data_IF_032126060560
#
_entry.id   IF_032126060560
#
_cell.length_a   1.000
_cell.length_b   1.000
_cell.length_c   1.000
_cell.angle_alpha   90.00
_cell.angle_beta   90.00
_cell.angle_gamma   90.00
#
_symmetry.space_group_name_H-M   'P 1'
#
loop_
_entity.id
_entity.type
_entity.pdbx_description
1 polymer ?
#
# COMPACT_ATOMS: atom_id res chain seq x y z
N UNK A 1 24.92 2.19 -8.16
CA UNK A 1 24.54 0.91 -8.34
C UNK A 1 23.79 0.75 -6.71
N UNK A 2 22.92 0.77 -6.48
CA UNK A 2 22.02 0.31 -4.94
C UNK A 2 21.48 -1.20 -4.77
N UNK A 3 20.79 -1.20 -5.94
CA UNK A 3 20.59 -2.27 -5.71
C UNK A 3 19.68 -2.80 -7.59
N UNK A 4 19.65 -4.20 -7.60
CA UNK A 4 19.03 -5.17 -8.88
C UNK A 4 17.67 -5.50 -8.74
N UNK A 5 16.72 -5.11 -9.30
CA UNK A 5 15.64 -6.02 -8.94
C UNK A 5 15.31 -7.06 -10.31
N UNK A 6 14.60 -8.07 -10.42
CA UNK A 6 14.34 -8.67 -11.28
C UNK A 6 12.91 -8.34 -12.11
N UNK A 7 12.80 -8.40 -13.22
CA UNK A 7 11.31 -8.16 -13.62
C UNK A 7 10.80 -9.61 -14.85
N UNK A 8 9.94 -9.74 -15.26
CA UNK A 8 9.40 -10.85 -15.72
C UNK A 8 9.80 -10.66 -16.83
N UNK A 9 10.47 -9.40 -17.73
CA UNK A 9 10.71 -8.98 -19.08
C UNK A 9 8.95 -9.56 -20.29
N UNK A 10 8.70 -8.27 -21.14
CA UNK A 10 7.72 -9.01 -22.29
C UNK A 10 8.06 -10.28 -22.90
N UNK A 11 9.49 -10.66 -22.72
CA UNK A 11 9.76 -11.58 -23.91
C UNK A 11 9.97 -12.78 -22.77
N UNK A 12 9.67 -12.69 -22.04
CA UNK A 12 9.98 -14.17 -21.13
C UNK A 12 11.04 -14.52 -20.01
N UNK A 13 12.19 -13.36 -20.76
CA UNK A 13 13.50 -13.74 -19.93
C UNK A 13 13.14 -12.51 -19.07
N UNK A 14 14.11 -13.25 -17.45
CA UNK A 14 13.63 -12.00 -16.51
C UNK A 14 15.06 -11.16 -17.00
N UNK A 15 14.58 -10.19 -16.62
CA UNK A 15 15.52 -8.84 -16.81
C UNK A 15 16.09 -8.16 -15.65
N UNK A 16 17.58 -7.67 -15.23
CA UNK A 16 17.51 -7.12 -13.76
C UNK A 16 17.89 -5.63 -14.58
N UNK A 17 16.97 -5.19 -13.52
CA UNK A 17 16.92 -3.38 -13.45
C UNK A 17 17.53 -2.72 -12.77
N UNK A 18 18.85 -1.84 -13.20
CA UNK A 18 20.05 -1.65 -11.97
C UNK A 18 19.16 -0.37 -11.53
N UNK A 19 19.15 -0.10 -10.38
CA UNK A 19 18.41 1.32 -9.66
C UNK A 19 19.73 1.77 -8.70
N UNK A 20 20.17 3.56 -9.07
CA UNK A 20 21.54 3.77 -8.36
C UNK A 20 20.47 4.19 -6.73
N UNK A 21 21.28 4.38 -5.78
CA UNK A 21 20.77 5.48 -4.76
C UNK A 21 20.15 6.69 -4.85
N UNK A 22 20.19 7.51 -6.05
CA UNK A 22 19.40 8.42 -6.60
C UNK A 22 18.13 8.57 -6.59
N UNK A 23 18.03 7.45 -7.60
CA UNK A 23 16.76 7.70 -8.10
C UNK A 23 16.01 6.82 -6.72
N UNK A 24 16.55 5.68 -5.83
CA UNK A 24 15.60 5.19 -5.02
C UNK A 24 15.37 6.55 -3.55
N UNK A 25 16.10 7.45 -3.46
CA UNK A 25 16.19 8.53 -2.71
C UNK A 25 15.09 9.54 -3.39
N UNK A 26 14.78 10.04 -4.43
CA UNK A 26 14.33 11.01 -4.77
C UNK A 26 13.11 10.10 -5.25
N UNK A 27 12.70 9.43 -5.22
CA UNK A 27 11.63 8.94 -5.60
C UNK A 27 10.59 8.56 -4.78
N UNK A 28 11.50 8.17 -3.28
CA UNK A 28 10.88 8.29 -1.96
C UNK A 28 10.52 9.43 -1.51
N UNK A 29 11.19 10.04 -1.85
CA UNK A 29 11.46 11.85 -1.24
C UNK A 29 10.29 12.84 -2.12
N UNK A 30 10.32 12.81 -2.98
CA UNK A 30 8.96 13.32 -4.35
C UNK A 30 7.97 13.66 -4.06
N UNK A 31 7.46 12.44 -3.27
CA UNK A 31 5.87 12.54 -2.74
C UNK A 31 6.02 12.85 -1.46
N UNK A 32 5.16 14.13 -1.66
CA UNK A 32 4.80 14.73 -0.23
C UNK A 32 3.32 14.36 0.38
N UNK A 33 3.16 12.84 0.94
CA UNK A 33 1.78 12.03 0.97
C UNK A 33 1.35 13.01 2.56
N UNK A 34 2.44 13.87 3.29
CA UNK A 34 2.05 14.29 4.23
C UNK A 34 1.13 13.58 5.44
N UNK A 35 2.09 12.18 5.70
CA UNK A 35 1.80 11.24 6.49
C UNK A 35 2.97 11.85 8.18
N UNK A 36 2.42 11.75 8.73
CA UNK A 36 2.97 12.66 10.20
C UNK A 36 4.04 11.26 11.30
N UNK A 37 5.27 12.03 11.54
CA UNK A 37 6.27 11.05 11.94
C UNK A 37 5.91 10.22 13.07
N UNK A 38 6.12 8.85 13.09
CA UNK A 38 5.54 7.91 14.43
C UNK A 38 4.37 7.23 13.84
N UNK A 39 4.22 7.29 12.23
CA UNK A 39 2.36 6.91 11.77
C UNK A 39 2.93 5.55 12.07
N UNK A 40 2.05 4.67 12.34
CA UNK A 40 2.26 3.00 11.83
C UNK A 40 2.24 2.75 10.74
N UNK A 41 2.77 1.78 9.82
CA UNK A 41 2.39 0.79 9.11
C UNK A 41 2.85 -0.53 8.79
N UNK A 42 1.95 -1.24 8.42
CA UNK A 42 2.26 -2.89 8.51
C UNK A 42 2.63 -2.68 6.85
N UNK A 43 3.77 -3.74 6.92
CA UNK A 43 4.59 -4.12 5.67
C UNK A 43 3.93 -5.29 5.12
N UNK A 44 3.04 -5.39 4.10
CA UNK A 44 2.75 -7.00 3.56
C UNK A 44 3.18 -7.45 2.00
N UNK A 45 4.11 -6.37 1.31
CA UNK A 45 4.25 -6.62 0.41
C UNK A 45 5.78 -7.54 0.29
N UNK A 46 6.65 -8.08 -0.78
CA UNK A 46 7.44 -8.74 -0.78
C UNK A 46 8.92 -7.18 -0.80
N UNK A 47 9.56 -7.49 -0.27
CA UNK A 47 10.54 -6.12 0.13
C UNK A 47 11.36 -6.68 -1.23
N UNK A 48 11.65 -7.34 -1.67
CA UNK A 48 12.51 -7.75 -2.93
C UNK A 48 11.88 -6.93 -3.98
N UNK A 49 10.25 -6.21 -3.92
CA UNK A 49 9.51 -5.55 -5.03
C UNK A 49 9.49 -4.18 -4.75
N UNK A 50 10.14 -3.14 -6.15
CA UNK A 50 10.55 -2.09 -6.00
C UNK A 50 9.25 -1.55 -4.97
N UNK A 51 8.43 -1.57 -5.42
CA UNK A 51 7.16 -0.45 -4.33
C UNK A 51 7.36 -0.95 -3.53
N UNK A 52 7.94 -2.34 -2.68
CA UNK A 52 7.72 -2.43 -1.35
C UNK A 52 8.79 -1.64 -0.84
N UNK A 53 9.89 -2.15 -1.26
CA UNK A 53 11.26 -1.50 -0.96
C UNK A 53 11.48 0.23 -0.85
N UNK A 54 10.55 0.58 -1.87
CA UNK A 54 10.86 2.31 -1.94
C UNK A 54 10.10 3.19 -1.04
N UNK A 55 8.50 2.81 -1.65
CA UNK A 55 7.77 3.17 -1.22
C UNK A 55 6.87 2.85 0.42
N UNK A 56 7.54 1.77 1.32
CA UNK A 56 7.23 1.31 2.37
C UNK A 56 8.30 1.48 3.32
N UNK A 57 9.70 0.85 2.74
CA UNK A 57 10.80 0.61 3.60
C UNK A 57 11.43 2.59 3.72
N UNK A 58 12.28 2.69 2.59
CA UNK A 58 12.98 4.07 2.13
C UNK A 58 11.60 4.82 2.63
N UNK A 59 11.25 5.32 2.24
CA UNK A 59 9.94 6.18 2.32
C UNK A 59 9.84 6.22 4.08
N UNK A 60 9.29 5.20 4.49
CA UNK A 60 8.83 5.11 5.74
C UNK A 60 10.13 5.28 6.83
N UNK A 61 11.55 4.73 6.33
CA UNK A 61 12.68 5.32 7.26
C UNK A 61 12.68 6.91 6.91
N UNK A 62 12.70 7.03 6.13
CA UNK A 62 12.91 8.89 5.54
C UNK A 62 12.39 9.53 6.60
N UNK A 63 10.70 9.65 6.59
CA UNK A 63 9.71 10.08 7.54
C UNK A 63 9.56 9.84 8.61
N UNK A 64 10.65 8.66 9.45
CA UNK A 64 10.28 8.67 10.67
C UNK A 64 9.10 7.50 10.96
N UNK A 65 8.34 6.83 10.43
CA UNK A 65 7.64 5.97 10.38
C UNK A 65 7.90 4.86 11.13
N UNK A 66 7.10 4.23 12.16
CA UNK A 66 7.01 3.06 12.96
C UNK A 66 6.65 1.79 11.42
N UNK A 67 7.45 0.89 11.37
CA UNK A 67 7.07 -0.28 10.21
C UNK A 67 7.51 -1.79 11.02
N UNK A 68 6.04 -2.15 10.53
CA UNK A 68 5.80 -3.36 11.00
C UNK A 68 5.73 -4.23 9.99
N UNK A 69 6.78 -5.07 9.91
CA UNK A 69 6.80 -6.25 8.60
C UNK A 69 5.92 -7.52 9.60
N UNK A 70 4.93 -7.79 8.06
CA UNK A 70 4.34 -8.81 8.15
C UNK A 70 4.83 -10.33 8.08
N UNK A 71 4.99 -10.98 8.56
CA UNK A 71 5.74 -12.51 8.34
C UNK A 71 4.85 -13.39 7.67
N UNK A 72 3.68 -13.17 7.61
CA UNK A 72 2.70 -14.28 6.70
C UNK A 72 1.43 -13.49 6.43
N UNK A 73 1.42 -13.46 4.56
CA UNK A 73 0.15 -13.08 4.06
C UNK A 73 -1.42 -14.00 5.03
N UNK A 74 -1.18 -15.04 5.25
CA UNK A 74 -2.18 -15.76 6.38
C UNK A 74 -2.43 -14.76 7.77
N UNK A 75 -1.31 -14.57 8.26
CA UNK A 75 -1.41 -13.76 9.03
C UNK A 75 -1.70 -12.48 8.92
N UNK A 76 -2.04 -11.69 7.77
CA UNK A 76 -2.51 -10.19 7.69
C UNK A 76 -3.37 -10.19 8.42
N UNK A 77 -4.59 -10.59 8.49
CA UNK A 77 -5.60 -9.81 9.12
C UNK A 77 -5.45 -10.02 10.88
N UNK A 78 -4.70 -11.29 11.22
CA UNK A 78 -4.37 -10.65 13.15
C UNK A 78 -3.22 -9.79 13.24
N UNK A 79 -2.44 -9.77 12.20
CA UNK A 79 -1.17 -8.58 12.16
C UNK A 79 -1.93 -6.86 11.78
N UNK A 80 -3.12 -6.95 11.12
CA UNK A 80 -3.55 -5.39 11.40
C UNK A 80 -4.19 -5.63 12.16
N UNK A 81 -5.21 -6.37 13.67
CA UNK A 81 -5.88 -6.20 14.89
C UNK A 81 -4.50 -5.80 15.47
N UNK A 82 -3.42 -6.67 15.39
CA UNK A 82 -2.43 -6.51 16.66
C UNK A 82 -1.72 -5.34 16.35
N UNK A 83 -0.98 -4.80 15.35
CA UNK A 83 -0.03 -3.35 15.35
C UNK A 83 -0.77 -2.18 14.87
N UNK A 84 -2.10 -2.37 14.65
CA UNK A 84 -3.22 -1.39 14.39
C UNK A 84 -2.30 -0.21 13.39
N UNK A 85 -2.33 -0.20 12.15
CA UNK A 85 -1.39 0.60 11.27
C UNK A 85 -2.36 1.52 10.62
N UNK A 86 -1.98 2.36 10.50
CA UNK A 86 -2.79 3.57 10.21
C UNK A 86 -2.97 3.76 8.44
N UNK A 87 -1.50 3.16 7.82
CA UNK A 87 -1.50 3.21 6.41
C UNK A 87 -0.70 1.69 5.72
N UNK A 88 -1.50 0.99 4.97
CA UNK A 88 -1.01 -0.08 4.23
C UNK A 88 -0.51 0.13 3.16
N UNK A 89 0.56 -0.82 2.57
CA UNK A 89 0.67 -0.65 0.91
C UNK A 89 -0.16 -2.00 0.24
N UNK A 90 -1.02 -2.29 -0.32
CA UNK A 90 -1.71 -3.14 -1.06
C UNK A 90 -1.89 -3.35 -2.51
N UNK A 91 -1.68 -4.35 -2.83
CA UNK A 91 -2.19 -4.90 -4.27
C UNK A 91 -3.47 -4.64 -4.67
N UNK A 92 -3.73 -4.39 -5.60
CA UNK A 92 -5.40 -4.44 -5.78
C UNK A 92 -6.53 -5.81 -5.73
N UNK A 93 -5.84 -7.22 -5.45
CA UNK A 93 -6.36 -8.45 -5.29
C UNK A 93 -6.63 -8.35 -3.26
N UNK A 94 -5.44 -7.76 -2.93
CA UNK A 94 -5.76 -8.02 -1.19
C UNK A 94 -6.68 -7.03 -0.97
N UNK A 95 -6.76 -6.00 -1.85
CA UNK A 95 -8.30 -5.17 -1.30
C UNK A 95 -9.32 -5.28 -1.68
N UNK A 96 -9.44 -6.07 -2.66
CA UNK A 96 -10.85 -6.84 -3.05
C UNK A 96 -11.50 -7.79 -2.28
N UNK A 97 -10.30 -8.58 -1.69
CA UNK A 97 -10.46 -9.36 -1.01
C UNK A 97 -11.12 -8.98 0.77
N UNK A 98 -10.47 -7.70 1.07
CA UNK A 98 -11.10 -6.73 2.01
C UNK A 98 -12.48 -6.24 1.96
N UNK A 99 -12.26 -5.72 0.52
CA UNK A 99 -13.87 -5.44 0.15
C UNK A 99 -14.81 -6.28 0.21
N UNK A 100 -14.42 -7.73 -0.29
CA UNK A 100 -15.95 -8.45 0.14
C UNK A 100 -16.26 -8.80 1.73
N UNK A 101 -15.34 -8.66 2.49
CA UNK A 101 -15.44 -8.75 4.15
C UNK A 101 -16.00 -7.90 4.25
N UNK A 102 -15.62 -6.47 3.69
CA UNK A 102 -16.69 -5.47 4.37
C UNK A 102 -18.28 -5.47 3.70
N UNK A 103 -18.40 -6.11 2.78
CA UNK A 103 -19.75 -6.28 2.15
C UNK A 103 -20.33 -7.76 3.22
N UNK A 104 -19.50 -8.77 3.91
CA UNK A 104 -20.49 -9.48 4.15
C UNK A 104 -20.92 -9.02 5.54
N UNK A 105 -20.51 -7.75 6.21
CA UNK A 105 -21.29 -7.31 7.23
C UNK A 105 -22.25 -6.89 7.38
N UNK A 106 -23.36 -7.41 8.44
CA UNK A 106 -24.50 -6.74 8.68
C UNK A 106 -24.70 -5.03 8.36
N UNK A 107 -25.61 -4.63 7.85
CA UNK A 107 -26.06 -3.49 7.81
C UNK A 107 -26.32 -2.62 9.04
N UNK A 108 -26.73 -3.53 10.43
CA UNK A 108 -27.17 -3.10 11.31
C UNK A 108 -25.95 -2.52 12.05
N UNK A 109 -24.62 -3.16 11.59
CA UNK A 109 -23.21 -2.83 12.08
C UNK A 109 -22.67 -1.48 12.09
N UNK A 110 -22.74 -0.29 12.88
CA UNK A 110 -22.12 0.95 12.63
C UNK A 110 -20.70 0.73 11.84
N UNK A 111 -20.61 1.08 10.45
CA UNK A 111 -19.34 1.04 9.79
C UNK A 111 -17.85 1.30 10.11
N UNK A 112 -18.24 1.88 11.02
CA UNK A 112 -16.50 2.43 12.41
C UNK A 112 -16.15 1.14 12.99
N UNK A 113 -17.31 0.28 13.75
CA UNK A 113 -17.21 -1.18 14.56
C UNK A 113 -16.64 -2.04 13.31
N UNK A 114 -17.33 -2.05 12.51
CA UNK A 114 -17.16 -3.00 11.30
C UNK A 114 -15.98 -3.02 10.62
N UNK A 115 -15.48 -1.46 10.22
CA UNK A 115 -13.83 -0.94 10.10
C UNK A 115 -12.78 -1.64 11.17
N UNK A 116 -13.13 -1.46 12.54
CA UNK A 116 -12.50 -1.48 13.60
C UNK A 116 -12.09 -2.99 13.58
N UNK A 117 -13.59 -3.67 13.31
CA UNK A 117 -13.28 -5.27 13.23
C UNK A 117 -12.41 -6.27 12.68
N UNK A 118 -12.19 -5.62 11.37
CA UNK A 118 -11.24 -6.19 10.08
C UNK A 118 -10.11 -5.55 10.02
N UNK A 119 -9.74 -3.94 10.64
CA UNK A 119 -8.54 -3.47 10.48
C UNK A 119 -7.87 -3.25 11.71
N UNK A 120 -8.34 -3.14 12.93
CA UNK A 120 -7.52 -2.90 13.98
C UNK A 120 -8.14 -1.44 14.74
N UNK A 121 -8.95 -0.59 13.71
CA UNK A 121 -9.55 0.18 14.57
C UNK A 121 -8.96 1.54 13.70
N UNK A 122 -7.46 1.84 13.72
CA UNK A 122 -6.94 3.21 13.58
C UNK A 122 -6.65 3.20 11.87
N UNK A 123 -6.71 1.93 10.98
CA UNK A 123 -6.46 2.17 9.35
C UNK A 123 -6.86 3.26 8.52
N UNK A 124 -6.33 4.64 8.06
CA UNK A 124 -7.01 5.83 7.35
C UNK A 124 -6.68 5.63 6.27
N UNK A 125 -5.76 5.26 5.82
CA UNK A 125 -5.21 5.30 4.41
C UNK A 125 -4.49 3.61 4.15
N UNK A 126 -4.99 3.11 2.54
CA UNK A 126 -4.30 2.73 2.00
C UNK A 126 -4.09 2.55 0.59
N UNK A 127 -2.51 2.31 0.42
CA UNK A 127 -1.69 2.70 -1.17
C UNK A 127 -2.01 1.80 -1.73
N UNK A 128 -2.64 1.59 -2.81
CA UNK A 128 -3.03 0.71 -3.80
C UNK A 128 -1.77 0.35 -5.05
N UNK A 129 -1.38 -0.02 -5.65
CA UNK A 129 -0.32 -0.10 -6.74
C UNK A 129 -0.64 -1.36 -7.61
N UNK A 130 0.68 -1.49 -8.26
CA UNK A 130 1.41 -2.64 -9.18
C UNK A 130 -0.38 -3.34 -10.34
N UNK A 131 -1.29 -2.87 -10.35
CA UNK A 131 -2.75 -2.88 -10.80
C UNK A 131 -3.81 -2.11 -10.61
N UNK A 132 -4.49 -2.00 -11.67
CA UNK A 132 -5.83 -1.64 -11.85
C UNK A 132 -7.07 -2.32 -10.26
N UNK A 133 -7.51 -0.78 -10.13
CA UNK A 133 -8.65 -1.14 -8.97
C UNK A 133 -9.78 -0.98 -9.25
N UNK A 134 -10.75 -1.44 -8.97
CA UNK A 134 -12.17 -1.00 -9.14
C UNK A 134 -12.66 0.56 -8.81
N UNK A 135 -13.26 1.37 -9.04
CA UNK A 135 -13.62 2.25 -8.55
C UNK A 135 -14.68 2.12 -7.38
N UNK A 136 -15.46 0.98 -7.70
CA UNK A 136 -16.22 0.60 -6.68
C UNK A 136 -15.97 0.52 -5.21
N UNK A 137 -14.26 -0.42 -5.35
CA UNK A 137 -13.21 -0.72 -3.77
C UNK A 137 -13.65 0.58 -3.32
N UNK A 138 -13.10 1.66 -4.14
CA UNK A 138 -12.54 3.07 -3.49
C UNK A 138 -13.81 3.73 -3.06
N UNK A 139 -14.45 3.83 -3.61
CA UNK A 139 -16.28 4.08 -2.90
C UNK A 139 -16.84 3.28 -1.82
N UNK A 140 -16.52 2.54 -1.56
CA UNK A 140 -16.75 0.93 0.07
C UNK A 140 -15.75 1.63 0.66
N UNK A 141 -14.66 1.48 0.84
CA UNK A 141 -13.82 1.92 1.59
C UNK A 141 -13.96 3.04 2.27
N UNK A 142 -14.30 4.34 1.21
CA UNK A 142 -14.04 5.77 1.72
C UNK A 142 -16.10 5.72 2.51
N UNK A 143 -16.83 5.18 2.35
CA UNK A 143 -17.69 4.64 3.11
C UNK A 143 -17.06 4.40 4.51
N UNK A 144 -16.44 3.70 4.76
CA UNK A 144 -16.26 2.76 5.86
C UNK A 144 -14.64 3.67 6.42
N UNK A 145 -14.69 4.97 6.50
CA UNK A 145 -13.45 6.45 6.39
C UNK A 145 -12.62 5.83 6.40
N UNK A 146 -11.85 4.95 4.86
CA UNK A 146 -10.57 4.77 4.74
C UNK A 146 -10.45 4.91 3.19
N UNK A 147 -9.35 6.38 3.34
CA UNK A 147 -8.76 7.11 2.24
C UNK A 147 -7.63 5.70 1.04
N UNK A 148 -8.68 5.10 0.30
CA UNK A 148 -7.71 4.74 -0.64
C UNK A 148 -6.45 5.39 -1.97
N UNK A 149 -5.50 5.17 -1.82
CA UNK A 149 -4.75 6.12 -3.03
C UNK A 149 -4.36 5.41 -3.73
N UNK A 150 -4.19 5.46 -5.27
CA UNK A 150 -4.00 5.22 -6.28
C UNK A 150 -2.54 5.33 -6.77
N UNK A 151 -1.63 4.31 -6.60
CA UNK A 151 -0.04 4.45 -7.61
C UNK A 151 -0.59 3.87 -8.43
N UNK A 152 0.46 4.86 -9.32
CA UNK A 152 1.07 4.00 -10.56
C UNK A 152 2.41 4.06 -11.01
N UNK A 153 3.35 2.87 -11.59
CA UNK A 153 4.39 2.80 -11.54
C UNK A 153 4.87 1.85 -12.06
N UNK A 154 6.54 1.76 -12.11
CA UNK A 154 7.27 0.70 -12.71
C UNK A 154 8.67 0.53 -12.02
N UNK A 155 8.58 -1.00 -12.25
CA UNK A 155 10.36 -1.10 -11.95
C UNK A 155 11.24 -0.21 -11.88
N UNK A 156 11.94 0.05 -13.20
CA UNK A 156 12.69 0.97 -14.36
C UNK A 156 12.32 2.35 -13.66
N UNK A 157 11.43 2.95 -13.25
CA UNK A 157 10.78 4.37 -12.61
C UNK A 157 11.28 4.05 -11.31
N UNK A 158 11.36 3.58 -10.58
CA UNK A 158 11.88 3.26 -8.88
C UNK A 158 10.81 3.54 -7.72
N UNK A 159 9.86 3.18 -7.94
CA UNK A 159 8.56 2.83 -9.02
C UNK A 159 7.83 3.81 -9.50
N UNK A 160 7.91 5.02 -8.48
CA UNK A 160 6.67 6.24 -8.65
C UNK A 160 6.18 6.58 -10.08
N UNK A 161 5.66 7.09 -10.48
CA UNK A 161 5.77 7.61 -11.76
C UNK A 161 4.70 8.70 -11.58
N UNK A 162 3.14 8.05 -10.77
CA UNK A 162 2.05 8.98 -10.46
C UNK A 162 1.61 8.50 -9.33
N UNK A 163 1.06 9.57 -8.44
CA UNK A 163 0.00 8.68 -6.99
C UNK A 163 -0.92 9.96 -7.25
N UNK A 164 -2.46 9.16 -7.14
CA UNK A 164 -3.44 9.95 -7.19
C UNK A 164 -4.46 9.75 -6.31
N UNK A 165 -5.01 10.45 -5.44
CA UNK A 165 -6.42 10.76 -5.07
C UNK A 165 -7.46 10.45 -6.31
N UNK A 166 -8.71 9.65 -5.60
CA UNK A 166 -9.73 9.64 -6.58
C UNK A 166 -10.23 11.36 -7.58
N UNK A 167 -10.26 11.11 -8.78
CA UNK A 167 -10.58 12.53 -8.87
C UNK A 167 -11.88 12.91 -8.19
N UNK A 168 -11.87 14.77 -8.48
CA UNK A 168 -13.83 14.43 -7.95
C UNK A 168 -14.37 14.90 -9.32
N UNK A 169 -13.81 13.89 -10.23
CA UNK A 169 -15.19 13.98 -11.04
C UNK A 169 -15.33 12.28 -11.74
N UNK A 170 -14.91 11.78 -10.55
CA UNK A 170 -15.12 10.14 -10.62
C UNK A 170 -16.54 9.62 -9.40
#
# INVERSE_FOLDING_TARGET
LCTMLLTSGTTGKSKGVMLPHRNLADNALCLDMKIPQGTVSLTVLPINHVYCLTMDIIKGISIGMIICINDSIMRFQRNLKLFQPEIVLLVPMIIESLAGKLKEIDPSVPKEQAAAAIFGGKLKTICSGGAYLDPDCIRLFKEFGITILQGYGMTECSPCLLYTSPSPRD
#
